data_IF_041908244782
#
_entry.id   IF_041908244782
#
_cell.length_a   1.000
_cell.length_b   1.000
_cell.length_c   1.000
_cell.angle_alpha   90.00
_cell.angle_beta   90.00
_cell.angle_gamma   90.00
#
_symmetry.space_group_name_H-M   'P 1'
#
loop_
_entity.id
_entity.type
_entity.pdbx_description
1 polymer ?
#
# COMPACT_ATOMS: atom_id res chain seq x y z
N UNK A 1 0.96 -9.54 22.55
CA UNK A 1 -0.34 -9.14 21.49
C UNK A 1 0.09 -9.67 20.70
N UNK A 2 -0.52 -9.55 19.15
CA UNK A 2 -0.40 -9.96 17.74
C UNK A 2 -0.46 -8.10 17.28
N UNK A 3 0.82 -8.04 16.37
CA UNK A 3 0.67 -6.68 15.61
C UNK A 3 -0.72 -6.45 15.02
N UNK A 4 -1.08 -4.66 14.48
CA UNK A 4 -1.56 -4.48 14.03
C UNK A 4 -1.15 -4.18 12.89
N UNK A 5 -1.62 -5.01 11.87
CA UNK A 5 -1.51 -4.92 10.53
C UNK A 5 -1.92 -3.86 9.74
N UNK A 6 -0.71 -2.97 9.51
CA UNK A 6 -1.41 -1.83 8.51
C UNK A 6 -0.65 -1.81 7.14
N UNK A 7 -1.77 -2.16 5.92
CA UNK A 7 -0.90 -2.11 4.73
C UNK A 7 -1.41 -0.88 3.79
N UNK A 8 -0.17 -0.39 2.88
CA UNK A 8 -0.46 0.80 2.29
C UNK A 8 -0.16 0.11 0.55
N UNK A 9 -1.64 -0.14 -0.26
CA UNK A 9 -1.28 -0.77 -1.36
C UNK A 9 -0.64 0.86 -2.76
N UNK A 10 0.69 0.64 -2.88
CA UNK A 10 0.90 1.36 -3.59
C UNK A 10 0.82 1.05 -5.26
N UNK A 11 0.82 1.81 -5.83
CA UNK A 11 0.38 2.05 -7.77
C UNK A 11 1.12 3.16 -8.41
N UNK A 12 1.63 2.80 -9.70
CA UNK A 12 1.81 3.84 -10.39
C UNK A 12 1.13 5.29 -10.85
N UNK A 13 2.14 6.04 -10.40
CA UNK A 13 1.43 7.69 -10.13
C UNK A 13 0.54 7.78 -9.00
N UNK A 14 0.92 6.78 -8.02
CA UNK A 14 0.69 7.53 -6.13
C UNK A 14 1.19 8.69 -5.81
N UNK A 15 0.75 9.46 -5.13
CA UNK A 15 1.15 11.10 -4.86
C UNK A 15 1.60 10.44 -3.54
N UNK A 16 2.94 10.29 -3.47
CA UNK A 16 4.07 9.96 -2.61
C UNK A 16 3.59 10.30 -0.97
N UNK A 17 3.54 11.37 -0.49
CA UNK A 17 3.07 12.42 0.03
C UNK A 17 1.94 11.63 1.03
N UNK A 18 0.89 11.28 0.22
CA UNK A 18 0.20 10.53 0.67
C UNK A 18 -0.33 9.44 1.76
N UNK A 19 0.74 8.79 1.56
CA UNK A 19 1.17 7.63 2.44
C UNK A 19 2.09 7.77 3.12
N UNK A 20 3.34 8.59 2.42
CA UNK A 20 4.95 8.26 4.09
C UNK A 20 4.63 9.47 4.65
N UNK A 21 3.33 10.59 4.90
CA UNK A 21 3.12 10.98 6.13
C UNK A 21 1.96 10.58 6.84
N UNK A 22 1.31 9.32 6.41
CA UNK A 22 0.43 8.47 7.70
C UNK A 22 1.41 7.56 8.18
N UNK A 23 2.63 6.59 7.12
CA UNK A 23 3.31 5.86 7.78
C UNK A 23 5.00 6.19 8.32
N UNK A 24 5.07 7.43 8.17
CA UNK A 24 5.70 8.08 8.94
C UNK A 24 5.56 8.01 10.83
N UNK A 25 4.09 8.40 11.09
CA UNK A 25 3.10 8.89 12.46
C UNK A 25 3.10 7.10 12.68
N UNK A 26 2.27 6.36 11.71
CA UNK A 26 1.87 4.65 12.45
C UNK A 26 2.77 3.80 12.56
N UNK A 27 4.10 3.83 12.18
CA UNK A 27 4.94 3.58 12.53
C UNK A 27 5.58 3.34 13.55
N UNK A 28 5.07 4.50 14.39
CA UNK A 28 5.48 4.97 15.70
C UNK A 28 4.46 4.06 16.78
N UNK A 29 3.22 3.98 16.58
CA UNK A 29 2.67 3.23 17.40
C UNK A 29 2.96 1.72 17.54
N UNK A 30 2.71 1.47 18.80
CA UNK A 30 2.85 0.40 19.79
C UNK A 30 2.45 -0.91 18.58
N UNK A 31 2.87 -1.80 18.80
CA UNK A 31 2.65 -3.30 17.94
C UNK A 31 2.35 -2.73 16.62
N UNK A 32 2.28 -2.04 16.30
CA UNK A 32 2.38 -1.49 14.58
C UNK A 32 3.09 -2.04 13.52
N UNK A 33 2.47 -3.32 12.70
CA UNK A 33 3.49 -3.35 11.22
C UNK A 33 2.98 -3.18 10.09
N UNK A 34 3.89 -2.02 9.67
CA UNK A 34 3.65 -2.06 8.35
C UNK A 34 4.24 -2.30 7.46
N UNK A 35 3.21 -2.67 6.22
CA UNK A 35 3.56 -3.20 5.00
C UNK A 35 3.51 -2.34 3.93
N UNK A 36 4.18 -2.08 3.30
CA UNK A 36 4.48 -1.12 1.27
C UNK A 36 4.08 -2.04 0.86
N UNK A 37 3.06 -1.84 -0.41
CA UNK A 37 2.90 -3.47 -1.31
C UNK A 37 2.42 -2.56 -2.77
N UNK A 38 2.78 -3.59 -3.55
CA UNK A 38 2.13 -3.24 -4.67
C UNK A 38 1.69 -4.59 -5.52
N UNK A 39 1.15 -5.18 -6.76
CA UNK A 39 0.72 -5.71 -7.30
C UNK A 39 1.94 -6.09 -8.04
N UNK A 40 2.08 -7.44 -7.63
CA UNK A 40 3.49 -8.08 -7.79
C UNK A 40 4.87 -8.24 -7.07
N UNK A 41 4.81 -7.06 -6.36
CA UNK A 41 5.94 -6.72 -5.89
C UNK A 41 6.34 -5.47 -6.19
N UNK A 42 6.27 -5.36 -7.84
CA UNK A 42 6.81 -4.19 -8.97
C UNK A 42 6.92 -2.90 -8.40
N UNK A 43 7.65 -2.53 -8.91
CA UNK A 43 8.61 -1.10 -8.16
C UNK A 43 7.88 -0.03 -8.68
N UNK A 44 7.71 1.38 -7.96
CA UNK A 44 6.77 2.37 -8.41
C UNK A 44 7.40 3.44 -7.78
N UNK A 45 7.14 4.35 -8.84
CA UNK A 45 8.10 5.50 -9.06
C UNK A 45 7.01 6.59 -8.87
N UNK A 46 7.39 7.59 -8.38
CA UNK A 46 6.37 9.18 -7.67
C UNK A 46 7.39 9.60 -7.41
N UNK A 47 6.67 10.96 -8.16
CA UNK A 47 7.59 12.36 -8.38
C UNK A 47 9.64 11.91 -8.27
N UNK A 48 10.08 11.37 -8.92
CA UNK A 48 11.44 11.36 -8.81
C UNK A 48 11.84 10.74 -7.45
N UNK A 49 11.30 9.89 -6.74
CA UNK A 49 11.09 8.64 -5.58
C UNK A 49 11.03 7.07 -6.42
N UNK A 50 11.92 6.41 -6.11
CA UNK A 50 11.50 4.85 -6.58
C UNK A 50 11.45 3.88 -5.43
N UNK A 51 10.08 3.66 -5.04
CA UNK A 51 9.79 2.93 -3.87
C UNK A 51 9.88 1.18 -4.47
N UNK A 52 11.22 0.35 -4.06
CA UNK A 52 11.76 -0.76 -4.35
C UNK A 52 10.90 -1.72 -3.18
N UNK A 53 11.55 -3.20 -3.11
CA UNK A 53 11.77 -4.04 -2.41
C UNK A 53 10.37 -4.25 -1.74
N UNK A 54 9.33 -3.59 -2.51
CA UNK A 54 7.24 -3.89 -1.87
C UNK A 54 7.12 -5.36 -1.86
N UNK A 55 6.38 -5.19 -1.00
CA UNK A 55 5.11 -6.62 -0.66
C UNK A 55 4.48 -6.57 -2.07
N UNK A 56 4.51 -8.35 -1.99
CA UNK A 56 3.22 -8.41 -3.55
C UNK A 56 1.87 -8.50 -3.03
N UNK A 57 1.34 -7.95 -3.08
CA UNK A 57 -0.40 -7.70 -2.74
C UNK A 57 -0.69 -9.16 -2.42
N UNK A 58 -0.88 -10.47 -3.19
CA UNK A 58 -1.58 -11.31 -3.16
C UNK A 58 -0.63 -12.01 -2.00
N UNK A 59 0.60 -12.06 -1.57
CA UNK A 59 1.29 -12.36 -0.56
C UNK A 59 0.44 -12.00 0.99
N UNK A 60 0.26 -10.67 0.76
CA UNK A 60 -0.46 -10.37 2.09
C UNK A 60 -1.73 -11.55 2.41
N UNK A 61 -1.41 -12.19 3.57
CA UNK A 61 -2.56 -13.13 4.66
C UNK A 61 -3.27 -12.06 5.35
N UNK A 62 -2.78 -11.11 5.68
CA UNK A 62 -4.10 -10.20 6.81
C UNK A 62 -3.54 -8.56 6.70
N UNK A 63 -4.90 -7.92 6.96
CA UNK A 63 -5.28 -6.69 6.98
C UNK A 63 -5.70 -5.99 7.89
N UNK A 64 -5.52 -5.30 9.09
CA UNK A 64 -6.34 -4.62 9.88
C UNK A 64 -6.62 -3.17 9.60
N UNK A 65 -5.92 -2.70 9.13
CA UNK A 65 -5.91 -1.54 8.21
C UNK A 65 -5.42 -1.12 6.83
N UNK A 66 -6.31 -0.79 6.16
CA UNK A 66 -5.85 -0.62 4.30
C UNK A 66 -5.91 0.81 4.23
N UNK A 67 -4.78 1.06 3.68
CA UNK A 67 -4.68 2.70 3.67
C UNK A 67 -4.24 2.83 2.50
N UNK A 68 -5.03 3.24 1.27
CA UNK A 68 -5.13 3.51 0.23
C UNK A 68 -5.14 4.58 -0.32
N UNK A 69 -3.43 5.14 -0.67
CA UNK A 69 -3.27 6.74 -1.24
C UNK A 69 -3.78 7.12 -2.46
N UNK A 70 -4.02 8.42 -2.70
CA UNK A 70 -4.45 9.02 -3.91
C UNK A 70 -3.26 9.36 -4.80
N UNK A 71 -3.49 9.44 -5.82
CA UNK A 71 -2.65 9.92 -7.36
C UNK A 71 -3.16 10.43 -8.34
N UNK A 72 -2.61 10.70 -8.98
CA UNK A 72 -2.61 10.86 -10.76
C UNK A 72 -2.64 9.41 -10.90
N UNK A 73 -2.68 8.75 -10.65
CA UNK A 73 -2.68 7.50 -11.33
C UNK A 73 -4.25 6.59 -10.89
N UNK A 74 -4.73 7.20 -9.77
CA UNK A 74 -5.88 6.11 -8.98
C UNK A 74 -6.91 6.12 -10.17
N UNK A 75 -7.24 6.71 -11.22
CA UNK A 75 -7.69 6.03 -12.22
C UNK A 75 -7.39 4.97 -12.73
N UNK A 76 -6.42 4.90 -12.98
CA UNK A 76 -5.86 3.72 -13.72
C UNK A 76 -5.57 2.14 -12.81
N UNK A 77 -5.42 2.44 -11.16
CA UNK A 77 -5.30 1.58 -10.32
C UNK A 77 -7.01 0.83 -10.17
N UNK A 78 -7.98 2.20 -10.22
CA UNK A 78 -9.71 1.72 -10.30
C UNK A 78 -9.85 0.63 -11.47
N UNK A 79 -9.05 1.12 -12.55
CA UNK A 79 -9.10 -0.04 -14.07
C UNK A 79 -8.28 -1.47 -13.76
N UNK A 80 -7.28 -1.62 -13.03
CA UNK A 80 -6.35 -2.43 -12.66
C UNK A 80 -7.65 -4.32 -11.81
N UNK A 81 -7.40 -4.66 -12.29
CA UNK A 81 -8.45 -5.67 -11.97
C UNK A 81 -7.62 -6.47 -10.56
N UNK A 82 -6.29 -6.85 -11.01
CA UNK A 82 -5.53 -7.29 -10.18
C UNK A 82 -5.28 -6.57 -8.73
N UNK A 83 -5.26 -5.20 -8.70
CA UNK A 83 -4.94 -4.52 -8.18
C UNK A 83 -6.19 -4.27 -7.31
N UNK A 84 -7.38 -4.55 -7.49
CA UNK A 84 -8.47 -3.74 -7.24
C UNK A 84 -9.20 -5.52 -6.69
N UNK A 85 -9.00 -6.31 -6.71
CA UNK A 85 -8.85 -7.64 -6.04
C UNK A 85 -8.46 -7.62 -5.05
N UNK A 86 -6.91 -7.56 -4.64
CA UNK A 86 -6.75 -7.19 -3.61
C UNK A 86 -7.31 -6.09 -2.62
N UNK A 87 -7.20 -4.88 -3.05
CA UNK A 87 -8.40 -4.03 -2.28
C UNK A 87 -9.31 -5.02 -1.13
N UNK A 88 -10.59 -5.08 -2.55
CA UNK A 88 -11.36 -5.81 -2.02
C UNK A 88 -11.29 -7.47 -1.07
N UNK A 89 -10.13 -7.96 -0.93
CA UNK A 89 -9.72 -9.12 -0.65
C UNK A 89 -9.27 -8.71 0.93
N UNK A 90 -8.29 -7.63 0.62
CA UNK A 90 -7.93 -6.64 2.11
C UNK A 90 -8.67 -5.85 2.82
N UNK A 91 -9.50 -5.53 2.61
CA UNK A 91 -10.65 -4.20 2.79
C UNK A 91 -11.96 -5.04 3.46
N UNK A 92 -12.19 -6.38 3.59
CA UNK A 92 -13.50 -7.33 3.73
C UNK A 92 -12.79 -7.77 5.09
#
# INVERSE_FOLDING_TARGET
SEPLVIVFPIYQGVTQLDFTGPLQFLRRMPGAEIIVASVDGADVESEGLHFTQLRPLPEIARCDVLCVPGGSGCAQALQDKAFMQQIRRLGA
#
